data_IF_691781605893
#
_entry.id   IF_691781605893
#
_cell.length_a   1.000
_cell.length_b   1.000
_cell.length_c   1.000
_cell.angle_alpha   90.00
_cell.angle_beta   90.00
_cell.angle_gamma   90.00
#
_symmetry.space_group_name_H-M   'P 1'
#
loop_
_entity.id
_entity.type
_entity.pdbx_description
1 polymer ?
#
# COMPACT_ATOMS: atom_id res chain seq x y z
N UNK A 1 -13.48 -6.77 -15.80
CA UNK A 1 -12.73 -6.30 -15.58
C UNK A 1 -11.93 -6.37 -14.64
N UNK A 2 -10.62 -7.09 -14.12
CA UNK A 2 -9.97 -7.55 -13.06
C UNK A 2 -9.35 -6.28 -12.38
N UNK A 3 -8.67 -6.65 -11.16
CA UNK A 3 -8.64 -5.31 -10.49
C UNK A 3 -7.40 -4.41 -10.76
N UNK A 4 -6.40 -5.00 -11.63
CA UNK A 4 -5.55 -4.75 -12.32
C UNK A 4 -5.99 -3.69 -13.35
N UNK A 5 -6.83 -4.32 -14.31
CA UNK A 5 -7.38 -3.15 -15.43
C UNK A 5 -7.38 -2.34 -14.52
N UNK A 6 -8.66 -1.99 -13.65
CA UNK A 6 -9.51 -1.12 -13.40
C UNK A 6 -8.45 0.49 -13.11
N UNK A 7 -7.17 -0.66 -12.33
CA UNK A 7 -6.08 0.48 -11.79
C UNK A 7 -5.65 1.17 -12.57
N UNK A 8 -4.88 0.56 -13.44
CA UNK A 8 -4.51 0.71 -15.27
C UNK A 8 -5.20 1.86 -15.38
N UNK A 9 -6.52 1.40 -15.83
CA UNK A 9 -7.23 2.44 -16.11
C UNK A 9 -7.40 4.05 -15.45
N UNK A 10 -7.59 3.80 -14.06
CA UNK A 10 -7.31 4.81 -13.00
C UNK A 10 -6.03 5.73 -13.60
N UNK A 11 -4.86 5.02 -13.14
CA UNK A 11 -3.51 5.71 -13.68
C UNK A 11 -3.42 6.72 -14.68
N UNK A 12 -4.38 5.61 -15.70
CA UNK A 12 -4.47 6.38 -17.36
C UNK A 12 -5.02 7.74 -16.97
N UNK A 13 -6.27 7.35 -16.44
CA UNK A 13 -7.18 8.50 -16.46
C UNK A 13 -6.39 9.77 -15.92
N UNK A 14 -5.65 9.34 -14.95
CA UNK A 14 -5.24 10.74 -14.07
C UNK A 14 -3.82 11.24 -14.75
N UNK A 15 -3.64 10.63 -15.76
CA UNK A 15 -2.01 11.63 -16.66
C UNK A 15 -2.74 11.95 -17.58
N UNK A 16 -4.05 11.47 -17.96
CA UNK A 16 -4.55 12.26 -19.40
C UNK A 16 -4.97 13.56 -18.75
N UNK A 17 -5.81 13.94 -17.14
CA UNK A 17 -6.07 14.74 -16.81
C UNK A 17 -4.69 15.70 -16.44
N UNK A 18 -3.70 15.13 -16.11
CA UNK A 18 -2.52 15.61 -16.05
C UNK A 18 -2.10 16.59 -17.24
N UNK A 19 -2.20 15.86 -18.48
CA UNK A 19 -1.92 15.97 -19.28
C UNK A 19 -2.83 17.13 -19.75
N UNK A 20 -4.31 17.11 -20.05
CA UNK A 20 -5.11 18.01 -20.19
C UNK A 20 -4.89 19.17 -19.85
N UNK A 21 -4.51 19.58 -18.63
CA UNK A 21 -4.35 20.88 -17.48
C UNK A 21 -3.26 21.35 -18.14
N UNK A 22 -2.12 20.47 -18.53
CA UNK A 22 -0.39 21.14 -19.41
C UNK A 22 -1.15 21.86 -20.64
N UNK A 23 -1.95 21.46 -21.32
CA UNK A 23 -2.49 21.63 -22.48
C UNK A 23 -2.97 22.78 -22.72
N UNK A 24 -4.46 23.32 -21.72
CA UNK A 24 -4.74 24.32 -21.40
C UNK A 24 -4.19 25.37 -20.96
N UNK A 25 -3.42 25.08 -20.01
CA UNK A 25 -2.07 26.04 -19.53
C UNK A 25 -1.13 26.76 -20.55
N UNK A 26 -1.04 25.80 -21.52
CA UNK A 26 -0.19 25.36 -22.83
C UNK A 26 -0.03 26.87 -23.73
N UNK A 27 -2.21 26.39 -24.00
CA UNK A 27 -2.83 27.27 -25.01
C UNK A 27 -2.94 29.19 -24.76
N UNK A 28 -2.70 29.10 -23.06
CA UNK A 28 -2.81 30.69 -22.57
C UNK A 28 -1.52 31.16 -22.55
N UNK A 29 -0.52 30.22 -23.16
CA UNK A 29 0.49 31.00 -22.88
C UNK A 29 1.18 31.78 -24.27
N UNK A 30 1.99 32.75 -24.33
CA UNK A 30 2.73 33.51 -25.58
C UNK A 30 3.18 32.35 -26.35
N UNK A 31 2.91 32.68 -27.85
CA UNK A 31 3.60 31.64 -29.20
C UNK A 31 5.30 31.32 -28.93
N UNK A 32 5.80 32.21 -28.24
CA UNK A 32 7.24 31.47 -28.19
C UNK A 32 7.81 30.63 -26.85
N UNK A 33 6.63 30.49 -25.69
CA UNK A 33 6.39 29.98 -25.00
C UNK A 33 6.10 28.65 -25.28
N UNK A 34 4.91 28.19 -25.96
CA UNK A 34 4.37 27.49 -26.53
C UNK A 34 5.95 26.62 -27.37
N UNK A 35 6.40 27.37 -28.03
CA UNK A 35 7.58 26.53 -28.80
C UNK A 35 8.42 26.13 -27.71
N UNK A 36 8.64 26.82 -26.79
CA UNK A 36 9.52 26.49 -25.73
C UNK A 36 9.27 25.07 -25.21
N UNK A 37 7.72 24.81 -24.97
CA UNK A 37 7.26 24.03 -24.19
C UNK A 37 6.63 22.64 -24.97
N UNK A 38 7.10 22.77 -26.18
CA UNK A 38 6.75 21.72 -27.83
C UNK A 38 6.86 20.60 -27.34
N UNK A 39 7.99 20.44 -26.79
CA UNK A 39 8.86 19.39 -26.77
C UNK A 39 8.29 18.18 -25.42
N UNK A 40 7.85 18.92 -24.04
CA UNK A 40 7.73 18.16 -23.37
C UNK A 40 6.37 18.16 -23.42
N UNK A 41 5.29 18.85 -24.58
CA UNK A 41 3.92 18.51 -24.88
C UNK A 41 3.93 16.89 -25.33
N UNK A 42 4.84 16.72 -26.41
CA UNK A 42 5.14 16.10 -27.46
C UNK A 42 5.18 14.49 -26.63
N UNK A 43 6.36 14.54 -26.00
CA UNK A 43 6.75 13.58 -24.81
C UNK A 43 5.57 12.72 -23.94
N UNK A 44 5.26 14.11 -23.04
CA UNK A 44 3.61 13.57 -22.36
C UNK A 44 2.81 13.00 -23.15
N UNK A 45 2.45 13.43 -24.77
CA UNK A 45 1.64 12.46 -24.99
C UNK A 45 1.63 11.00 -25.73
N UNK A 46 3.22 11.21 -25.88
CA UNK A 46 4.02 9.85 -26.38
C UNK A 46 4.05 8.91 -24.82
N UNK A 47 4.11 9.31 -23.35
CA UNK A 47 4.02 8.92 -21.98
C UNK A 47 2.68 7.97 -22.48
N UNK A 48 1.64 9.28 -22.55
CA UNK A 48 -0.12 8.25 -22.92
C UNK A 48 -0.38 7.25 -23.65
N UNK A 49 0.36 7.34 -25.02
CA UNK A 49 0.53 6.54 -26.27
C UNK A 49 1.02 5.06 -25.44
N UNK A 50 2.28 5.16 -24.54
CA UNK A 50 2.39 4.18 -24.21
C UNK A 50 2.28 2.97 -23.02
N UNK A 51 1.51 3.51 -22.26
CA UNK A 51 0.71 3.29 -21.54
C UNK A 51 -0.33 2.10 -21.95
N UNK A 52 -1.41 2.42 -23.38
CA UNK A 52 -1.88 2.06 -23.82
C UNK A 52 -1.67 0.11 -24.30
N UNK A 53 -0.02 0.30 -24.34
CA UNK A 53 0.50 -0.59 -24.71
C UNK A 53 1.15 -1.52 -23.82
N UNK A 54 1.34 -0.79 -22.36
CA UNK A 54 2.16 -1.48 -21.02
C UNK A 54 1.13 -1.77 -20.27
N UNK A 55 1.62 -3.36 -19.30
CA UNK A 55 1.17 -3.81 -18.29
C UNK A 55 2.35 -3.60 -17.28
N UNK A 56 1.70 -2.72 -16.43
CA UNK A 56 2.25 -2.72 -14.81
C UNK A 56 1.77 -3.70 -13.99
N UNK A 57 2.58 -3.83 -13.11
CA UNK A 57 2.09 -4.99 -11.63
C UNK A 57 1.08 -3.87 -11.35
N UNK A 58 0.80 -4.55 -10.24
CA UNK A 58 -0.82 -3.86 -9.33
C UNK A 58 0.28 -2.97 -8.22
N UNK A 59 1.19 -3.42 -8.04
CA UNK A 59 2.03 -2.66 -7.21
C UNK A 59 2.90 -1.41 -8.02
N UNK A 60 3.27 -1.85 -8.98
CA UNK A 60 3.89 -0.27 -9.75
C UNK A 60 2.30 0.74 -9.77
N UNK A 61 1.55 0.28 -10.69
CA UNK A 61 -0.07 1.15 -10.77
C UNK A 61 -0.06 1.69 -9.43
N UNK A 62 -0.48 1.18 -8.19
CA UNK A 62 -0.55 1.62 -7.34
C UNK A 62 0.17 3.25 -6.71
N UNK A 63 1.78 2.75 -6.73
CA UNK A 63 2.58 3.50 -6.16
C UNK A 63 2.54 4.90 -7.34
N UNK A 64 2.51 4.85 -8.82
CA UNK A 64 2.31 6.04 -9.67
C UNK A 64 1.09 6.95 -9.11
N UNK A 65 -0.20 5.57 -8.98
CA UNK A 65 -1.61 6.50 -8.59
C UNK A 65 -1.81 7.30 -7.05
N UNK A 66 -0.49 6.85 -6.36
CA UNK A 66 -0.03 7.69 -5.41
C UNK A 66 0.75 8.54 -5.26
N UNK A 67 1.45 8.99 -6.53
CA UNK A 67 1.73 9.99 -6.88
C UNK A 67 1.56 11.63 -6.98
N UNK A 68 1.53 12.35 -5.99
CA UNK A 68 0.94 13.83 -6.71
C UNK A 68 0.98 13.94 -8.10
N UNK A 69 1.66 14.16 -9.07
CA UNK A 69 2.18 14.54 -10.29
C UNK A 69 2.62 13.11 -10.67
N UNK A 70 2.14 11.93 -11.23
CA UNK A 70 2.77 10.91 -12.02
C UNK A 70 3.05 10.96 -13.36
N UNK A 71 2.76 12.00 -13.91
CA UNK A 71 3.10 12.63 -14.97
C UNK A 71 3.95 13.10 -15.29
N UNK A 72 4.46 14.08 -14.45
CA UNK A 72 5.61 15.21 -13.95
C UNK A 72 6.88 14.22 -13.31
N UNK A 73 6.78 13.16 -12.85
CA UNK A 73 8.21 12.60 -12.13
C UNK A 73 8.09 11.33 -13.70
N UNK A 74 7.50 11.00 -14.57
CA UNK A 74 7.33 9.97 -15.85
C UNK A 74 8.49 11.29 -17.20
N UNK A 75 7.95 12.34 -16.85
CA UNK A 75 8.55 13.12 -17.70
C UNK A 75 10.04 13.46 -17.50
N UNK A 76 9.90 13.94 -16.02
CA UNK A 76 11.55 14.64 -15.80
C UNK A 76 12.46 13.05 -15.75
N UNK A 77 11.95 11.86 -15.29
CA UNK A 77 12.64 11.04 -15.86
C UNK A 77 13.68 10.54 -17.16
N UNK A 78 12.08 10.71 -17.95
CA UNK A 78 12.55 10.55 -19.36
C UNK A 78 13.25 11.65 -19.82
N UNK A 79 13.74 13.25 -19.23
CA UNK A 79 14.32 14.46 -19.98
C UNK A 79 15.89 14.06 -19.99
N UNK A 80 15.89 13.29 -18.29
CA UNK A 80 17.29 13.21 -18.09
C UNK A 80 18.31 11.89 -18.81
N UNK A 81 17.21 11.58 -19.75
CA UNK A 81 18.00 10.54 -20.69
C UNK A 81 18.55 10.75 -22.04
N UNK A 82 18.86 10.30 -22.91
CA UNK A 82 19.72 10.78 -24.15
C UNK A 82 18.76 9.71 -25.54
N UNK A 83 17.43 9.53 -25.77
CA UNK A 83 17.33 9.15 -26.55
C UNK A 83 16.01 9.83 -27.35
N UNK A 84 15.44 9.26 -28.32
CA UNK A 84 14.49 9.92 -28.95
C UNK A 84 13.62 8.53 -29.05
N UNK A 85 13.36 7.32 -28.85
CA UNK A 85 12.48 6.16 -28.82
C UNK A 85 11.42 5.79 -27.68
N UNK A 86 10.47 5.68 -28.36
CA UNK A 86 9.02 4.85 -27.29
C UNK A 86 9.98 3.60 -26.79
N UNK A 87 10.94 3.03 -26.93
CA UNK A 87 11.58 1.89 -26.13
C UNK A 87 12.10 2.62 -24.54
N UNK A 88 12.97 3.52 -24.98
CA UNK A 88 13.22 4.26 -23.86
C UNK A 88 12.10 5.15 -23.14
N UNK A 89 10.94 5.58 -23.13
CA UNK A 89 10.00 6.09 -22.94
C UNK A 89 9.50 4.68 -22.17
N UNK A 90 9.33 3.62 -22.11
CA UNK A 90 8.90 2.26 -22.19
C UNK A 90 9.54 2.06 -20.82
N UNK A 91 10.60 1.69 -21.15
CA UNK A 91 12.00 1.66 -19.80
C UNK A 91 12.05 2.79 -18.74
N UNK A 92 11.69 3.69 -19.05
CA UNK A 92 11.40 4.69 -18.03
C UNK A 92 10.06 5.06 -17.25
N UNK A 93 9.23 4.38 -17.66
CA UNK A 93 8.21 4.03 -17.34
C UNK A 93 8.14 2.88 -15.79
N UNK A 94 8.75 1.95 -16.64
CA UNK A 94 8.82 0.60 -15.71
C UNK A 94 9.74 0.96 -14.63
N UNK A 95 11.20 1.81 -15.00
CA UNK A 95 12.01 2.35 -13.92
C UNK A 95 11.29 2.91 -12.53
N UNK A 96 10.44 3.87 -13.66
CA UNK A 96 9.94 4.55 -12.12
C UNK A 96 8.81 4.11 -11.41
N UNK A 97 8.21 3.39 -12.41
CA UNK A 97 7.16 2.62 -11.47
C UNK A 97 7.68 1.25 -10.67
N UNK A 98 8.71 1.00 -10.93
CA UNK A 98 9.16 -0.06 -9.61
C UNK A 98 10.07 0.82 -8.60
N UNK A 99 10.54 2.08 -8.50
CA UNK A 99 11.15 2.98 -7.94
C UNK A 99 10.38 3.48 -6.99
N UNK A 100 8.93 3.92 -7.57
CA UNK A 100 7.53 4.26 -6.39
C UNK A 100 7.32 3.16 -6.00
N UNK A 101 7.27 2.29 -6.41
CA UNK A 101 6.56 0.69 -5.94
C UNK A 101 7.81 0.45 -4.40
N UNK A 102 8.85 0.46 -4.60
CA UNK A 102 9.56 0.69 -3.62
C UNK A 102 9.31 1.48 -2.78
N UNK A 103 9.50 3.23 -3.09
CA UNK A 103 9.07 3.81 -2.18
C UNK A 103 7.97 3.90 -1.08
N UNK A 104 6.63 3.26 -1.85
CA UNK A 104 5.70 2.69 -1.07
C UNK A 104 5.37 1.91 0.11
N UNK A 105 6.70 0.34 -0.49
CA UNK A 105 6.92 -0.32 0.61
C UNK A 105 7.87 -0.13 1.88
N UNK A 106 8.90 1.19 1.61
CA UNK A 106 9.64 1.25 2.43
C UNK A 106 9.31 2.19 2.94
N UNK A 107 8.33 2.73 2.87
CA UNK A 107 7.40 4.82 3.41
C UNK A 107 6.80 4.05 4.83
N UNK A 108 7.68 4.59 6.61
CA UNK A 108 7.28 3.97 7.35
C UNK A 108 5.49 4.38 7.53
N UNK A 109 5.32 3.77 8.47
CA UNK A 109 3.84 3.88 9.55
C UNK A 109 4.07 5.23 9.77
N UNK A 110 2.85 6.66 9.92
CA UNK A 110 3.22 7.30 10.31
C UNK A 110 2.20 6.76 11.80
N UNK A 111 3.03 7.26 13.38
CA UNK A 111 2.45 6.67 14.53
C UNK A 111 1.77 7.67 14.79
N UNK A 112 1.36 8.76 14.50
CA UNK A 112 0.43 9.73 15.28
C UNK A 112 -0.60 10.25 14.61
N UNK A 113 -1.33 11.09 15.23
CA UNK A 113 -3.01 11.93 15.06
C UNK A 113 -2.59 12.76 13.90
N UNK A 114 -3.35 13.30 12.76
CA UNK A 114 -3.82 14.21 12.24
C UNK A 114 -3.25 15.48 13.25
N UNK A 115 -3.48 15.98 14.34
CA UNK A 115 -3.51 17.34 14.95
C UNK A 115 -1.85 17.22 15.36
N UNK A 116 -1.29 15.71 15.76
CA UNK A 116 0.07 16.09 16.48
C UNK A 116 1.07 16.32 15.19
N UNK A 117 0.46 15.61 13.99
CA UNK A 117 1.62 15.93 12.67
C UNK A 117 0.93 17.78 12.43
N UNK A 118 0.46 18.21 12.51
CA UNK A 118 -0.28 19.21 12.18
C UNK A 118 0.88 20.17 13.62
N UNK A 119 0.82 20.13 14.69
CA UNK A 119 1.79 20.53 15.56
C UNK A 119 2.95 20.72 15.08
N UNK A 120 3.86 19.35 14.27
CA UNK A 120 4.91 19.24 14.21
C UNK A 120 5.52 19.50 13.25
N UNK A 121 4.58 20.04 11.61
CA UNK A 121 4.99 20.75 10.58
C UNK A 121 5.01 19.10 9.83
N UNK A 122 4.39 17.83 10.34
CA UNK A 122 4.38 16.57 9.24
C UNK A 122 3.62 15.94 9.09
N UNK A 123 2.52 16.84 8.43
CA UNK A 123 1.70 16.43 7.72
C UNK A 123 1.49 15.82 6.58
N UNK A 124 2.81 16.12 5.63
CA UNK A 124 2.81 15.21 4.12
C UNK A 124 3.10 14.15 4.73
N UNK A 125 3.92 13.55 5.76
CA UNK A 125 3.99 12.44 5.89
C UNK A 125 3.09 11.29 6.47
N UNK A 126 2.55 12.21 7.41
CA UNK A 126 0.78 12.19 7.76
C UNK A 126 -0.21 11.66 6.71
N UNK A 127 -0.19 12.46 5.93
CA UNK A 127 -0.91 11.95 4.92
C UNK A 127 -0.29 11.12 3.45
N UNK A 128 0.90 11.14 3.22
CA UNK A 128 1.50 9.59 2.57
C UNK A 128 1.58 8.41 3.43
N UNK A 129 1.62 8.57 4.66
CA UNK A 129 1.37 7.15 5.02
C UNK A 129 -0.28 6.91 5.72
N UNK A 130 -1.13 7.76 5.41
CA UNK A 130 -2.30 7.58 5.51
C UNK A 130 -3.14 6.98 4.05
N UNK A 131 -2.54 7.98 3.05
CA UNK A 131 -2.78 7.13 1.71
C UNK A 131 -2.58 5.70 1.25
N UNK A 132 -0.79 5.31 1.60
CA UNK A 132 -0.76 4.27 1.46
C UNK A 132 -1.85 3.21 3.04
N UNK A 133 -1.66 3.53 4.01
CA UNK A 133 -2.97 2.77 4.75
C UNK A 133 -4.13 2.39 4.05
N UNK A 134 -4.73 3.50 3.63
CA UNK A 134 -5.96 3.09 2.73
C UNK A 134 -5.93 2.15 1.51
N UNK A 135 -4.87 2.26 0.81
CA UNK A 135 -4.59 1.40 -0.53
C UNK A 135 -4.13 -0.05 0.34
N UNK A 136 -3.22 0.07 0.82
CA UNK A 136 -3.20 -1.25 1.93
C UNK A 136 -4.22 -2.15 2.69
N UNK A 137 -5.24 -1.32 2.56
CA UNK A 137 -6.58 -1.66 3.38
C UNK A 137 -7.32 -2.28 2.49
N UNK A 138 -7.77 -1.44 0.83
CA UNK A 138 -8.15 -2.01 -0.12
C UNK A 138 -7.18 -3.04 -0.58
N UNK A 139 -6.22 -3.13 -0.48
CA UNK A 139 -5.73 -4.34 -1.40
C UNK A 139 -5.46 -5.38 -0.40
N UNK A 140 -5.68 -5.51 0.55
CA UNK A 140 -6.15 -6.87 1.59
C UNK A 140 -7.50 -7.40 1.55
N UNK A 141 -8.62 -6.01 1.39
CA UNK A 141 -9.96 -6.81 1.38
C UNK A 141 -9.94 -7.53 -0.31
N UNK A 142 -9.60 -6.41 -1.38
CA UNK A 142 -9.51 -7.50 -3.02
C UNK A 142 -8.46 -8.83 -2.30
N UNK A 143 -7.60 -9.19 -1.53
CA UNK A 143 -6.66 -10.48 -1.29
C UNK A 143 -7.58 -11.39 -0.61
N UNK A 144 -8.63 -10.98 0.04
CA UNK A 144 -9.69 -11.87 0.90
C UNK A 144 -10.73 -12.33 -0.26
N UNK A 145 -11.37 -11.27 -0.68
CA UNK A 145 -12.09 -11.58 -2.02
C UNK A 145 -12.31 -12.33 -2.83
N UNK A 146 -11.07 -12.04 -3.57
CA UNK A 146 -10.22 -12.84 -4.43
C UNK A 146 -9.54 -14.08 -4.17
N UNK A 147 -9.42 -14.53 -3.20
CA UNK A 147 -8.29 -15.74 -2.67
C UNK A 147 -9.23 -16.25 -1.48
N UNK A 148 -10.59 -16.41 -1.60
CA UNK A 148 -11.22 -17.06 -0.69
C UNK A 148 -12.13 -18.08 -1.39
N UNK A 149 -11.99 -18.65 -1.75
CA UNK A 149 -12.52 -20.06 -2.17
C UNK A 149 -12.50 -21.59 -1.35
N UNK A 150 -13.61 -21.93 -1.38
CA UNK A 150 -14.36 -23.71 -0.39
C UNK A 150 -14.02 -23.24 1.20
N UNK A 151 -14.52 -22.25 1.59
CA UNK A 151 -13.84 -22.02 3.21
C UNK A 151 -12.02 -22.48 3.65
N UNK A 152 -11.87 -21.53 2.21
CA UNK A 152 -10.01 -21.47 2.62
C UNK A 152 -9.44 -20.10 1.96
N UNK A 153 -9.02 -19.71 2.84
CA UNK A 153 -7.97 -18.32 2.22
C UNK A 153 -6.82 -18.94 1.32
N UNK A 154 -6.35 -18.36 0.23
CA UNK A 154 -5.41 -18.92 -0.31
C UNK A 154 -3.85 -17.96 0.20
N UNK A 155 -3.01 -18.79 0.73
CA UNK A 155 -2.32 -17.70 1.62
C UNK A 155 -1.03 -17.22 0.77
N UNK A 156 -0.85 -17.32 -0.49
CA UNK A 156 -0.06 -16.54 -1.48
C UNK A 156 -0.24 -15.19 -1.64
N UNK A 157 -1.89 -14.65 -1.55
CA UNK A 157 -2.50 -13.34 -0.99
C UNK A 157 -1.82 -12.67 -0.05
N UNK A 158 -1.46 -13.58 0.90
CA UNK A 158 -0.60 -12.55 1.86
C UNK A 158 0.55 -12.19 1.64
N UNK A 159 1.49 -12.98 1.42
CA UNK A 159 2.62 -12.51 0.55
C UNK A 159 2.74 -11.50 -0.55
N UNK A 160 1.62 -11.41 -1.73
CA UNK A 160 1.38 -10.33 -2.39
C UNK A 160 1.10 -8.94 -1.84
N UNK A 161 0.42 -8.92 -0.80
CA UNK A 161 0.05 -8.11 0.10
C UNK A 161 1.41 -7.56 0.55
N UNK A 162 2.07 -7.96 1.24
CA UNK A 162 3.72 -7.83 2.14
C UNK A 162 4.13 -6.90 0.86
N UNK A 163 4.44 -7.98 -0.01
CA UNK A 163 5.32 -7.56 -0.97
C UNK A 163 4.91 -5.77 -1.57
N UNK A 164 3.97 -5.68 -1.53
CA UNK A 164 3.82 -4.31 -2.25
C UNK A 164 3.79 -3.00 -0.98
N UNK A 165 2.88 -3.68 0.53
CA UNK A 165 3.09 -2.63 1.19
C UNK A 165 4.19 -2.29 2.21
N UNK A 166 4.69 -3.34 2.18
CA UNK A 166 5.71 -3.38 3.08
C UNK A 166 4.78 -4.46 4.61
N UNK A 167 5.57 -5.55 5.28
CA UNK A 167 4.68 -6.34 6.28
C UNK A 167 4.27 -5.69 7.52
N UNK A 168 5.27 -4.23 7.74
CA UNK A 168 4.82 -3.58 8.92
C UNK A 168 3.14 -2.63 8.61
N UNK A 169 2.93 -2.04 7.62
CA UNK A 169 1.67 -1.37 6.94
C UNK A 169 1.01 -2.47 6.99
N UNK A 170 0.68 -3.58 6.44
CA UNK A 170 -0.08 -4.71 6.31
C UNK A 170 -0.98 -5.49 7.69
N UNK A 171 0.22 -5.17 8.87
CA UNK A 171 -0.18 -5.63 9.64
C UNK A 171 -0.78 -4.61 10.46
N UNK A 172 -0.01 -3.51 10.82
CA UNK A 172 -0.87 -2.18 11.28
C UNK A 172 -2.05 -2.30 10.70
N UNK A 173 -2.33 -2.25 9.71
CA UNK A 173 -3.98 -2.17 9.08
C UNK A 173 -5.10 -3.48 9.46
N UNK A 174 -4.38 -4.44 9.73
CA UNK A 174 -5.12 -5.38 10.28
C UNK A 174 -5.07 -5.17 11.53
N UNK A 175 -4.53 -5.10 12.65
CA UNK A 175 -4.25 -4.89 13.90
C UNK A 175 -5.30 -3.73 14.24
N UNK A 176 -5.44 -2.43 13.49
CA UNK A 176 -6.58 -1.80 13.37
C UNK A 176 -7.84 -2.15 13.40
N UNK A 177 -8.04 -3.42 12.35
CA UNK A 177 -9.65 -4.17 11.90
C UNK A 177 -9.54 -4.82 13.11
N UNK A 178 -9.04 -5.73 13.65
CA UNK A 178 -8.83 -6.60 15.02
C UNK A 178 -9.48 -5.72 16.02
N UNK A 179 -8.82 -4.22 16.34
CA UNK A 179 -9.32 -4.04 17.79
C UNK A 179 -10.83 -3.33 17.45
N UNK A 180 -11.01 -2.81 16.01
CA UNK A 180 -12.60 -2.10 15.60
C UNK A 180 -13.03 -3.76 15.73
N UNK A 181 -13.10 -4.64 15.60
CA UNK A 181 -13.80 -5.93 15.85
C UNK A 181 -13.90 -6.65 16.85
N UNK A 182 -12.75 -6.03 18.19
CA UNK A 182 -12.55 -6.61 19.52
C UNK A 182 -13.63 -7.08 20.81
N UNK A 183 -14.61 -7.24 20.23
CA UNK A 183 -15.77 -7.37 21.01
C UNK A 183 -16.08 -8.93 19.76
N UNK A 184 -16.32 -9.16 19.04
CA UNK A 184 -16.24 -10.56 17.91
C UNK A 184 -16.18 -11.87 18.00
N UNK A 185 -16.23 -12.66 18.51
CA UNK A 185 -16.09 -13.70 18.74
C UNK A 185 -15.21 -14.35 17.57
N UNK A 186 -15.18 -13.91 16.61
CA UNK A 186 -15.18 -14.82 15.55
C UNK A 186 -13.22 -14.45 15.23
N UNK A 187 -12.76 -13.93 15.68
CA UNK A 187 -11.30 -13.26 16.29
C UNK A 187 -10.97 -14.17 16.90
N UNK A 188 -9.83 -15.21 17.01
CA UNK A 188 -9.19 -15.49 18.09
C UNK A 188 -8.64 -14.33 18.93
N UNK A 189 -8.44 -15.23 20.31
CA UNK A 189 -8.00 -14.08 21.27
C UNK A 189 -6.59 -14.22 21.56
N UNK A 190 -5.62 -15.15 20.25
CA UNK A 190 -4.59 -14.76 20.48
C UNK A 190 -4.23 -13.55 19.00
N UNK A 191 -4.97 -13.69 18.10
CA UNK A 191 -4.87 -12.38 17.29
C UNK A 191 -5.48 -11.07 17.76
N UNK A 192 -6.14 -11.12 18.79
CA UNK A 192 -6.61 -9.74 19.40
C UNK A 192 -5.60 -9.22 20.76
N UNK A 193 -5.01 -10.03 21.52
CA UNK A 193 -3.56 -10.27 22.25
C UNK A 193 -2.62 -9.35 21.30
N UNK A 194 -2.24 -9.91 20.13
CA UNK A 194 -1.58 -9.76 19.11
C UNK A 194 -1.65 -8.17 18.56
N UNK A 195 -3.30 -8.02 18.15
CA UNK A 195 -2.89 -6.52 17.71
C UNK A 195 -2.52 -4.96 18.99
N UNK A 196 -3.12 -5.46 19.99
CA UNK A 196 -3.08 -4.66 21.04
C UNK A 196 -1.12 -4.34 21.07
N UNK A 197 -0.56 -5.40 20.83
CA UNK A 197 1.15 -5.04 20.86
C UNK A 197 1.44 -4.27 19.86
N UNK A 198 0.82 -4.22 18.36
CA UNK A 198 0.61 -2.67 17.69
C UNK A 198 0.84 -1.93 18.07
N UNK A 199 1.79 -0.70 17.61
CA UNK A 199 1.04 0.87 18.44
C UNK A 199 0.23 1.16 17.25
N UNK A 200 -0.70 1.63 18.22
CA UNK A 200 -1.93 2.56 17.71
C UNK A 200 -1.80 4.08 17.85
N UNK A 201 -2.67 5.03 17.06
CA UNK A 201 -2.53 6.15 17.39
C UNK A 201 -2.46 6.78 18.69
N UNK A 202 -1.45 7.45 19.32
CA UNK A 202 -0.94 8.17 20.70
C UNK A 202 -1.20 9.19 20.34
N UNK A 203 -2.73 9.81 20.52
CA UNK A 203 -3.04 11.28 21.09
C UNK A 203 -2.24 11.54 22.18
N UNK A 204 -1.19 12.64 22.42
CA UNK A 204 -0.91 13.24 23.34
C UNK A 204 -1.02 13.70 24.17
N UNK A 205 -2.93 13.80 24.05
CA UNK A 205 -4.18 14.58 24.98
C UNK A 205 -5.13 13.52 25.25
N UNK A 206 -5.77 12.28 24.78
CA UNK A 206 -6.30 11.25 24.30
C UNK A 206 -7.62 11.53 23.61
N UNK A 207 -7.31 12.88 23.23
CA UNK A 207 -8.97 13.30 22.56
C UNK A 207 -9.01 13.32 21.24
N UNK A 208 -8.07 13.22 20.57
CA UNK A 208 -8.37 13.38 19.07
C UNK A 208 -9.34 12.24 18.53
N UNK A 209 -9.99 13.54 17.52
CA UNK A 209 -11.62 12.63 17.06
C UNK A 209 -10.95 12.15 15.97
N UNK A 210 -9.87 11.62 15.49
CA UNK A 210 -9.17 10.67 14.26
C UNK A 210 -9.88 9.39 14.43
N UNK A 211 -10.51 9.33 15.47
CA UNK A 211 -11.02 7.68 15.07
C UNK A 211 -12.00 7.27 14.00
N UNK A 212 -11.92 8.48 13.06
CA UNK A 212 -12.43 8.89 11.82
C UNK A 212 -11.72 7.39 10.87
N UNK A 213 -10.21 7.45 10.94
CA UNK A 213 -9.63 6.32 10.38
C UNK A 213 -9.04 5.31 11.02
N UNK A 214 -10.76 4.20 10.52
CA UNK A 214 -10.85 3.01 11.35
C UNK A 214 -10.60 2.07 9.87
N UNK A 215 -9.24 1.58 9.30
CA UNK A 215 -9.32 0.44 8.66
C UNK A 215 -9.86 -0.65 8.42
N UNK A 216 -11.06 -0.85 8.58
CA UNK A 216 -11.83 -2.35 8.28
C UNK A 216 -11.90 -2.82 7.10
N UNK A 217 -10.92 -3.79 6.72
CA UNK A 217 -9.94 -4.48 5.47
C UNK A 217 -11.85 -5.52 4.82
N UNK A 218 -12.62 -5.87 5.91
CA UNK A 218 -13.73 -6.53 5.31
C UNK A 218 -14.53 -6.84 6.30
N UNK A 219 -15.85 -7.33 6.02
CA UNK A 219 -17.16 -7.07 7.08
C UNK A 219 -17.16 -8.08 7.63
N UNK A 220 -16.66 -9.33 7.51
CA UNK A 220 -16.34 -10.52 7.70
C UNK A 220 -15.30 -10.58 9.05
N UNK A 221 -15.29 -10.83 10.54
CA UNK A 221 -14.29 -10.60 11.01
C UNK A 221 -13.33 -12.01 11.01
N UNK A 222 -14.00 -12.85 10.66
CA UNK A 222 -13.69 -14.41 10.65
C UNK A 222 -12.50 -14.67 9.42
N UNK A 223 -12.85 -14.08 8.60
CA UNK A 223 -11.91 -13.85 7.03
C UNK A 223 -10.70 -12.92 7.36
N UNK A 224 -11.01 -11.23 8.54
CA UNK A 224 -10.02 -11.53 8.84
C UNK A 224 -8.42 -11.72 9.65
N UNK A 225 -9.70 -12.84 10.34
CA UNK A 225 -8.67 -13.59 11.47
C UNK A 225 -8.07 -14.19 10.87
N UNK A 226 -8.46 -14.97 9.51
CA UNK A 226 -7.53 -15.97 8.97
C UNK A 226 -6.69 -15.47 8.17
N UNK A 227 -6.67 -14.00 7.97
CA UNK A 227 -5.98 -13.70 6.76
C UNK A 227 -4.68 -12.96 8.03
N UNK A 228 -4.94 -12.88 8.92
CA UNK A 228 -3.98 -12.09 9.65
C UNK A 228 -3.58 -13.24 10.75
N UNK A 229 -3.70 -14.76 10.82
CA UNK A 229 -3.33 -15.65 11.08
C UNK A 229 -2.24 -16.17 10.00
N UNK A 230 -2.46 -16.37 8.91
CA UNK A 230 -1.69 -16.23 7.69
C UNK A 230 -0.62 -15.44 7.44
N UNK A 231 -0.59 -13.84 7.99
CA UNK A 231 0.21 -12.93 7.80
C UNK A 231 1.22 -13.28 8.85
N UNK A 232 0.70 -13.13 10.25
CA UNK A 232 2.02 -13.56 11.29
C UNK A 232 2.23 -14.81 11.41
N UNK A 233 2.32 -15.96 10.33
CA UNK A 233 3.22 -16.99 10.36
C UNK A 233 4.67 -16.56 9.59
N UNK A 234 3.95 -15.69 8.55
CA UNK A 234 5.19 -15.22 7.70
C UNK A 234 5.93 -14.24 8.37
N UNK A 235 5.90 -13.77 9.59
CA UNK A 235 6.84 -13.14 10.41
C UNK A 235 7.91 -13.98 11.26
N UNK A 236 9.54 -13.10 10.69
CA UNK A 236 10.12 -14.58 11.71
C UNK A 236 10.01 -13.79 12.90
N UNK A 237 9.93 -15.17 14.01
CA UNK A 237 9.55 -15.23 14.97
C UNK A 237 10.66 -13.96 15.75
N UNK A 238 9.66 -13.16 16.80
CA UNK A 238 10.45 -12.50 17.67
C UNK A 238 11.47 -13.30 18.61
N UNK A 239 12.63 -12.45 19.19
CA UNK A 239 13.69 -13.13 20.07
C UNK A 239 12.92 -13.76 21.53
N UNK A 240 11.97 -13.04 21.83
CA UNK A 240 10.90 -13.56 23.14
C UNK A 240 9.82 -14.42 22.41
N UNK A 241 9.40 -14.31 21.19
CA UNK A 241 8.31 -15.60 20.60
C UNK A 241 8.99 -16.74 20.68
N UNK A 242 10.56 -16.68 19.98
CA UNK A 242 11.22 -17.88 19.94
C UNK A 242 11.62 -18.30 21.56
N UNK A 243 12.04 -17.40 22.70
CA UNK A 243 12.17 -17.77 23.48
C UNK A 243 10.82 -18.70 24.75
N UNK A 244 9.66 -18.08 24.07
CA UNK A 244 8.68 -18.26 24.65
C UNK A 244 8.29 -19.29 23.58
N UNK A 245 8.17 -19.79 22.97
CA UNK A 245 7.94 -21.38 21.54
C UNK A 245 9.04 -22.05 22.68
N UNK A 246 9.89 -21.87 22.76
CA UNK A 246 11.07 -22.51 23.27
C UNK A 246 10.51 -23.64 24.57
N UNK A 247 9.76 -22.25 25.52
CA UNK A 247 10.19 -22.66 27.07
C UNK A 247 8.73 -23.55 26.93
N UNK A 248 7.20 -23.76 25.93
CA UNK A 248 6.48 -24.38 25.90
C UNK A 248 7.12 -25.71 25.52
N UNK A 249 7.53 -26.21 24.16
CA UNK A 249 8.49 -27.22 23.25
C UNK A 249 9.15 -28.11 24.51
N UNK A 250 9.96 -27.02 25.36
CA UNK A 250 10.29 -27.70 26.75
C UNK A 250 9.49 -28.25 27.95
N UNK A 251 8.79 -27.85 27.79
CA UNK A 251 7.52 -27.63 28.84
C UNK A 251 7.03 -29.10 28.31
N UNK A 252 6.60 -29.56 26.96
CA UNK A 252 5.65 -30.83 26.25
C UNK A 252 6.64 -31.93 26.41
N UNK A 253 8.04 -31.71 26.67
CA UNK A 253 8.99 -33.10 26.80
C UNK A 253 9.36 -33.43 28.26
N UNK A 254 8.56 -32.71 29.31
CA UNK A 254 9.26 -33.21 30.56
C UNK A 254 7.36 -33.47 31.41
N UNK A 255 6.64 -33.75 30.54
CA UNK A 255 5.28 -34.40 30.76
C UNK A 255 5.23 -35.52 30.89
N UNK A 256 5.36 -36.59 31.92
CA UNK A 256 5.82 -38.10 32.00
C UNK A 256 4.62 -38.75 31.41
N UNK A 257 5.38 -39.82 29.99
CA UNK A 257 3.99 -40.42 29.32
C UNK A 257 3.80 -41.10 30.52
N UNK A 258 2.17 -41.07 30.91
CA UNK A 258 1.31 -42.33 31.61
C UNK A 258 1.24 -43.46 31.08
N UNK A 259 1.94 -44.35 31.44
CA UNK A 259 1.76 -45.76 31.41
C UNK A 259 0.00 -45.78 31.35
N UNK A 260 -0.60 -46.60 30.12
CA UNK A 260 -1.23 -47.34 30.15
C UNK A 260 -1.48 -48.68 30.55
#
# INVERSE_FOLDING_TARGET
>A
MNMNEALQQSLYDKLSREQDKYRDWLKGQPPEEILHHSYEYTVREDILMSMEELTLSEAETRALLLSPSPMAILYDKFSDLETGYMDTIRDSIEDTAKDEAKKLRELPVYPYSAGHARERGELNEYRASLHANVSCKEAIEAAIRDNYHDNRLDTAAVGQVAEQFGQERMLYVLAATVRHFDYDGRISQDNKRWANTIPAYQNGDGMDSDRSVQFVVCSHPGLTDLFLTGARREQPLTADEIKTEAARLLGKLQEPVQPN
#
